data_IF_445659208289
#
_entry.id   IF_445659208289
#
_cell.length_a   1.000
_cell.length_b   1.000
_cell.length_c   1.000
_cell.angle_alpha   90.00
_cell.angle_beta   90.00
_cell.angle_gamma   90.00
#
_symmetry.space_group_name_H-M   'P 1'
#
loop_
_entity.id
_entity.type
_entity.pdbx_description
1 polymer ?
#
# COMPACT_ATOMS: atom_id res chain seq x y z
N UNK A 1 37.79 -81.87 21.98
CA UNK A 1 36.78 -80.93 21.23
C UNK A 1 35.50 -80.50 21.42
N UNK A 2 34.93 -79.51 21.41
CA UNK A 2 35.24 -78.65 22.01
C UNK A 2 34.26 -77.62 22.65
N UNK A 3 34.81 -76.23 23.29
CA UNK A 3 33.88 -75.62 24.02
C UNK A 3 33.09 -74.69 23.71
N UNK A 4 32.06 -74.41 23.82
CA UNK A 4 30.87 -73.21 23.73
C UNK A 4 30.75 -72.39 24.67
N UNK A 5 31.32 -71.27 25.12
CA UNK A 5 30.94 -70.36 26.09
C UNK A 5 29.84 -70.07 25.99
N UNK A 6 29.34 -69.96 27.02
CA UNK A 6 27.99 -69.31 27.71
C UNK A 6 28.63 -68.01 27.89
N UNK A 7 28.28 -66.85 27.33
CA UNK A 7 27.96 -65.24 27.88
C UNK A 7 27.19 -64.78 28.02
N UNK A 8 27.27 -64.44 29.33
CA UNK A 8 25.72 -63.50 30.00
C UNK A 8 25.43 -62.27 29.22
N UNK A 9 24.32 -62.29 28.54
CA UNK A 9 23.76 -61.38 27.87
C UNK A 9 23.13 -60.09 29.59
N UNK A 10 23.76 -59.35 30.29
CA UNK A 10 23.56 -58.21 31.11
C UNK A 10 22.93 -57.16 30.18
N UNK A 11 21.63 -56.84 30.51
CA UNK A 11 20.95 -55.96 30.52
C UNK A 11 21.27 -55.14 31.13
N UNK A 12 21.43 -53.84 29.91
CA UNK A 12 21.80 -52.54 30.24
C UNK A 12 20.78 -51.61 29.98
N UNK A 13 20.48 -50.84 31.23
CA UNK A 13 19.42 -50.20 31.38
C UNK A 13 19.09 -48.98 30.51
N UNK A 14 17.87 -49.03 29.82
CA UNK A 14 17.07 -47.87 29.33
C UNK A 14 17.76 -46.78 28.67
N UNK A 15 18.18 -46.92 28.01
CA UNK A 15 18.43 -45.54 26.70
C UNK A 15 17.32 -44.33 27.03
N UNK A 16 17.27 -43.66 27.52
CA UNK A 16 16.65 -42.17 27.89
C UNK A 16 16.76 -41.52 26.53
N UNK A 17 15.74 -42.29 25.38
CA UNK A 17 15.99 -40.79 24.16
C UNK A 17 15.79 -39.37 24.55
N UNK A 18 17.63 -38.84 24.40
CA UNK A 18 17.38 -37.65 24.78
C UNK A 18 17.28 -36.94 24.07
N UNK A 19 15.80 -35.99 23.65
CA UNK A 19 15.67 -34.94 22.98
C UNK A 19 15.64 -33.86 23.22
N UNK A 20 16.46 -32.69 22.45
CA UNK A 20 17.36 -31.49 22.29
C UNK A 20 16.33 -30.76 21.67
N UNK A 21 16.35 -29.29 21.79
CA UNK A 21 15.83 -28.01 20.95
C UNK A 21 16.38 -27.05 21.44
N UNK A 22 16.91 -26.28 20.25
CA UNK A 22 17.54 -24.78 19.98
C UNK A 22 16.62 -23.68 19.76
N UNK A 23 16.29 -22.57 20.50
CA UNK A 23 15.74 -21.50 20.20
C UNK A 23 16.74 -20.85 19.44
N UNK A 24 16.52 -20.32 18.23
CA UNK A 24 17.23 -19.64 17.12
C UNK A 24 16.64 -17.89 17.60
N UNK A 25 17.06 -17.60 17.80
CA UNK A 25 17.13 -16.02 18.09
C UNK A 25 17.37 -14.55 16.69
N UNK A 26 16.72 -14.13 15.49
CA UNK A 26 17.60 -13.35 14.75
C UNK A 26 17.14 -12.39 14.77
N UNK A 27 17.73 -11.13 14.20
CA UNK A 27 17.28 -9.85 13.95
C UNK A 27 17.07 -9.49 12.32
N UNK A 28 15.70 -9.18 12.31
CA UNK A 28 15.43 -7.97 10.26
C UNK A 28 15.47 -7.07 10.72
N UNK A 29 16.71 -6.70 10.14
CA UNK A 29 16.81 -5.30 10.00
C UNK A 29 16.26 -4.54 8.68
N UNK A 30 15.96 -3.05 8.85
CA UNK A 30 15.32 -2.09 7.72
C UNK A 30 15.61 -1.05 8.06
N UNK A 31 15.81 0.16 7.61
CA UNK A 31 16.15 1.56 7.67
C UNK A 31 15.46 2.20 6.61
N UNK A 32 14.73 3.78 7.04
CA UNK A 32 14.01 4.17 6.66
C UNK A 32 15.01 5.90 6.64
N UNK A 33 14.55 6.89 5.69
CA UNK A 33 14.72 8.64 5.82
C UNK A 33 13.64 9.31 5.63
N UNK A 34 13.57 9.90 6.65
CA UNK A 34 12.79 10.71 6.95
C UNK A 34 12.81 12.13 6.83
N UNK A 35 12.09 13.08 5.54
CA UNK A 35 12.75 14.43 5.37
C UNK A 35 11.62 15.14 6.09
N UNK A 36 11.95 15.94 6.50
CA UNK A 36 11.00 17.44 7.39
C UNK A 36 11.87 18.42 6.54
N UNK A 37 10.79 19.32 5.66
CA UNK A 37 10.61 19.98 4.92
C UNK A 37 9.92 21.58 5.38
N UNK A 38 10.57 23.02 5.87
CA UNK A 38 9.72 23.59 6.16
C UNK A 38 9.74 23.73 8.12
N UNK A 39 10.97 23.06 8.72
CA UNK A 39 10.54 22.80 9.73
C UNK A 39 10.53 24.56 10.72
N UNK A 40 10.68 25.37 10.47
CA UNK A 40 10.27 27.32 11.06
C UNK A 40 8.89 27.05 10.97
N UNK A 41 7.93 26.64 10.49
CA UNK A 41 6.62 26.08 10.02
C UNK A 41 6.00 25.17 10.73
N UNK A 42 6.85 24.46 11.37
CA UNK A 42 6.33 23.09 12.21
C UNK A 42 6.78 23.68 14.12
N UNK A 43 7.07 25.18 14.10
CA UNK A 43 7.57 25.57 15.72
C UNK A 43 6.04 26.09 15.94
N UNK A 44 5.53 25.97 17.65
CA UNK A 44 4.61 26.56 18.13
C UNK A 44 3.26 25.37 17.65
N UNK A 45 3.06 24.23 17.01
CA UNK A 45 2.31 23.16 16.70
C UNK A 45 1.66 23.04 18.09
N UNK A 46 2.61 23.01 19.37
CA UNK A 46 2.30 22.87 20.44
C UNK A 46 2.96 21.64 21.27
N UNK A 47 2.63 20.79 22.57
CA UNK A 47 3.23 20.30 23.02
C UNK A 47 2.60 18.49 22.79
N UNK A 48 3.43 17.98 22.80
CA UNK A 48 2.70 16.34 22.18
C UNK A 48 1.42 16.46 20.84
N UNK A 49 2.25 17.64 19.73
CA UNK A 49 1.88 17.22 18.23
C UNK A 49 2.94 16.87 18.09
N UNK A 50 2.65 16.08 16.65
CA UNK A 50 3.82 15.40 15.81
C UNK A 50 3.27 15.89 14.67
N UNK A 51 4.71 15.57 13.77
CA UNK A 51 4.92 15.06 12.28
C UNK A 51 5.21 13.67 12.08
N UNK A 52 4.26 13.23 11.54
CA UNK A 52 4.36 11.33 11.31
C UNK A 52 5.48 11.49 9.93
N UNK A 53 6.01 10.35 9.96
CA UNK A 53 6.78 10.07 8.76
C UNK A 53 5.32 9.68 8.11
N UNK A 54 5.30 8.92 6.23
CA UNK A 54 4.83 7.58 6.22
C UNK A 54 5.34 6.80 6.54
N UNK A 55 3.93 5.70 6.61
CA UNK A 55 4.61 4.10 7.31
C UNK A 55 5.74 3.39 6.21
N UNK A 56 6.60 2.46 6.89
CA UNK A 56 7.22 1.64 6.26
C UNK A 56 7.18 0.41 6.32
N UNK A 57 8.06 -0.70 6.48
CA UNK A 57 7.66 -1.99 6.36
C UNK A 57 8.97 -2.38 6.84
N UNK A 58 9.59 -2.99 7.94
CA UNK A 58 10.38 -3.64 8.44
C UNK A 58 10.05 -5.00 9.48
N UNK A 59 10.49 -6.40 8.94
CA UNK A 59 10.53 -7.28 9.82
C UNK A 59 8.94 -8.18 9.23
N UNK A 60 8.04 -7.33 7.76
CA UNK A 60 6.97 -7.99 7.69
C UNK A 60 6.21 -7.31 9.04
N UNK A 61 5.97 -6.03 9.52
CA UNK A 61 5.69 -5.35 10.87
C UNK A 61 5.78 -3.44 9.91
N UNK A 62 4.50 -2.38 9.91
CA UNK A 62 4.30 -1.47 9.53
C UNK A 62 4.76 -0.72 10.48
N UNK A 63 5.63 0.45 10.52
CA UNK A 63 6.22 1.03 11.59
C UNK A 63 6.14 3.15 11.04
N UNK A 64 6.23 3.95 11.90
CA UNK A 64 6.19 5.12 11.70
C UNK A 64 6.53 6.02 12.37
N UNK A 65 7.32 7.05 11.77
CA UNK A 65 8.21 8.04 12.76
C UNK A 65 7.54 9.32 13.41
N UNK A 66 7.51 9.48 14.79
CA UNK A 66 6.85 10.93 15.48
C UNK A 66 8.14 11.57 15.74
N UNK A 67 7.74 12.54 14.91
CA UNK A 67 8.89 14.13 15.21
C UNK A 67 7.90 15.08 16.26
N UNK A 68 8.55 15.45 17.25
CA UNK A 68 7.54 16.30 18.19
C UNK A 68 8.76 17.88 18.35
N UNK A 69 8.15 18.48 17.35
CA UNK A 69 9.08 19.80 17.02
C UNK A 69 8.69 20.67 18.71
N UNK A 70 7.84 20.89 19.23
CA UNK A 70 7.63 21.27 20.77
C UNK A 70 7.97 20.34 21.59
N UNK A 71 8.29 19.10 21.71
CA UNK A 71 8.60 17.70 22.58
C UNK A 71 7.33 17.37 23.01
N UNK A 72 7.58 16.06 23.59
CA UNK A 72 5.84 15.44 23.86
C UNK A 72 5.08 15.31 24.59
N UNK A 73 5.88 16.07 25.94
CA UNK A 73 5.72 16.44 26.96
C UNK A 73 5.65 17.16 27.78
N UNK A 74 4.96 18.10 28.95
CA UNK A 74 4.59 19.37 29.44
C UNK A 74 6.13 19.46 30.26
N UNK A 75 6.44 18.54 30.73
CA UNK A 75 7.74 18.19 31.28
C UNK A 75 8.90 18.97 30.97
N UNK A 76 9.01 18.84 29.96
CA UNK A 76 10.50 19.74 29.60
C UNK A 76 9.83 21.27 29.11
N UNK A 77 8.83 21.89 28.97
CA UNK A 77 8.40 23.15 28.52
C UNK A 77 8.76 23.64 27.18
N UNK A 78 8.87 22.51 26.11
CA UNK A 78 8.75 22.72 25.15
C UNK A 78 10.45 23.18 24.70
N UNK A 79 11.33 22.84 25.24
CA UNK A 79 12.96 22.84 25.26
C UNK A 79 13.81 21.71 24.67
N UNK A 80 13.15 20.69 24.26
CA UNK A 80 13.68 19.86 23.19
C UNK A 80 12.63 18.99 21.90
N UNK A 81 13.49 19.05 21.07
CA UNK A 81 12.96 18.22 20.18
C UNK A 81 12.81 16.39 20.51
N UNK A 82 11.35 15.74 20.33
CA UNK A 82 11.32 14.43 20.69
C UNK A 82 11.47 13.48 19.48
N UNK A 83 11.52 12.54 19.41
CA UNK A 83 11.64 11.65 18.27
C UNK A 83 11.63 10.54 18.89
N UNK A 84 10.34 9.54 18.03
CA UNK A 84 10.01 8.33 19.10
C UNK A 84 9.13 7.58 17.24
N UNK A 85 9.47 6.03 17.34
CA UNK A 85 8.74 5.51 16.66
C UNK A 85 8.21 4.25 16.85
N UNK A 86 6.34 4.19 16.69
CA UNK A 86 5.59 3.52 16.70
C UNK A 86 5.26 2.27 15.93
N UNK A 87 4.72 1.24 16.45
CA UNK A 87 4.22 -0.15 15.61
C UNK A 87 2.96 0.47 15.11
N UNK A 88 2.51 0.77 13.81
CA UNK A 88 1.45 0.65 12.95
C UNK A 88 0.86 -0.59 12.56
N UNK A 89 1.12 -1.27 12.47
CA UNK A 89 0.65 -2.92 12.53
C UNK A 89 -0.17 -3.05 13.43
N UNK A 90 -1.78 -3.37 12.99
CA UNK A 90 -2.66 -3.79 13.87
C UNK A 90 -2.09 -5.75 14.43
N UNK A 91 -2.72 -5.70 15.38
CA UNK A 91 -2.17 -7.50 16.00
C UNK A 91 -1.17 -7.70 17.07
N UNK A 92 0.06 -9.04 16.93
CA UNK A 92 0.05 -9.22 17.86
C UNK A 92 1.56 -8.05 18.15
N UNK A 93 2.13 -8.38 19.67
CA UNK A 93 2.98 -7.98 20.26
C UNK A 93 4.45 -8.15 19.58
N UNK A 94 5.10 -7.07 19.28
CA UNK A 94 6.63 -6.87 18.34
C UNK A 94 7.50 -7.21 19.23
N UNK A 95 8.85 -7.89 19.34
CA UNK A 95 9.96 -7.27 20.02
C UNK A 95 11.08 -6.54 18.80
N UNK A 96 11.12 -5.19 19.54
CA UNK A 96 11.71 -4.86 18.18
C UNK A 96 13.52 -4.11 18.72
N UNK A 97 14.54 -4.33 18.03
CA UNK A 97 15.31 -2.89 18.97
C UNK A 97 15.15 -1.77 17.58
N UNK A 98 15.56 -0.55 18.15
CA UNK A 98 15.65 0.84 16.72
C UNK A 98 17.05 1.65 17.31
N UNK A 99 16.96 2.36 16.30
CA UNK A 99 18.16 3.71 16.15
C UNK A 99 17.90 4.70 15.48
N UNK A 100 17.62 5.77 16.26
CA UNK A 100 17.12 7.43 15.48
C UNK A 100 18.08 7.99 15.74
N UNK A 101 18.69 8.82 14.09
CA UNK A 101 19.74 9.71 14.11
C UNK A 101 19.26 10.59 13.39
N UNK A 102 19.66 11.82 13.74
CA UNK A 102 19.35 13.21 13.12
C UNK A 102 20.69 13.44 12.10
N UNK A 103 20.80 13.72 11.17
CA UNK A 103 21.64 13.32 10.05
C UNK A 103 22.29 14.39 9.97
N UNK A 104 23.61 14.92 10.13
CA UNK A 104 24.70 16.06 9.58
C UNK A 104 24.70 16.11 8.04
N UNK A 105 24.35 17.19 7.77
CA UNK A 105 24.14 18.04 6.73
C UNK A 105 25.09 18.78 6.11
N UNK A 106 26.37 18.84 7.14
CA UNK A 106 27.77 19.20 6.81
C UNK A 106 28.42 18.87 5.72
N UNK A 107 28.02 17.52 5.64
CA UNK A 107 28.82 16.67 4.82
C UNK A 107 30.17 15.73 5.77
N UNK A 108 30.09 16.08 7.05
CA UNK A 108 31.53 15.80 7.95
C UNK A 108 31.06 14.84 8.81
N UNK A 109 29.68 13.87 8.44
CA UNK A 109 29.59 12.61 9.00
C UNK A 109 29.24 12.69 10.41
N UNK A 110 28.55 14.15 11.02
CA UNK A 110 28.58 13.49 12.35
C UNK A 110 27.21 13.92 12.87
N UNK A 111 26.74 12.58 12.76
CA UNK A 111 25.28 11.97 13.25
C UNK A 111 25.11 12.18 14.24
N UNK A 112 23.92 12.93 15.11
CA UNK A 112 23.28 12.59 16.25
C UNK A 112 22.75 11.21 16.43
N UNK A 113 23.21 10.63 17.14
CA UNK A 113 22.92 8.59 17.12
C UNK A 113 22.15 8.46 18.36
N UNK A 114 21.15 7.89 18.15
CA UNK A 114 20.74 7.45 20.02
C UNK A 114 20.08 5.92 19.31
N UNK A 115 21.42 4.73 19.78
CA UNK A 115 20.82 3.30 19.27
C UNK A 115 20.54 2.47 20.27
N UNK A 116 19.78 0.99 20.28
CA UNK A 116 19.73 0.21 21.07
C UNK A 116 20.19 -1.20 20.26
N UNK A 117 20.93 -1.18 18.80
CA UNK A 117 21.84 -2.31 18.63
C UNK A 117 23.03 -1.76 19.50
N UNK A 118 23.51 -3.19 19.94
CA UNK A 118 24.41 -3.84 20.46
C UNK A 118 24.92 -3.02 22.07
N UNK A 119 23.64 -2.59 22.29
CA UNK A 119 23.66 -2.82 23.85
C UNK A 119 24.02 -4.25 25.12
N UNK A 120 25.24 -4.14 25.36
CA UNK A 120 25.34 -5.72 25.88
C UNK A 120 24.19 -5.84 27.04
N UNK A 121 24.25 -6.81 26.90
CA UNK A 121 23.05 -7.52 28.29
C UNK A 121 22.14 -6.64 29.50
N UNK A 122 22.22 -5.47 29.49
CA UNK A 122 21.44 -4.58 30.29
C UNK A 122 20.35 -4.55 30.01
N UNK A 123 20.25 -3.79 28.67
CA UNK A 123 18.82 -3.78 28.02
C UNK A 123 18.49 -4.68 26.91
N UNK A 124 17.30 -5.72 26.98
CA UNK A 124 17.07 -6.50 25.95
C UNK A 124 15.89 -5.72 24.68
N UNK A 125 15.39 -6.37 23.75
CA UNK A 125 14.74 -5.67 22.64
C UNK A 125 13.32 -5.14 23.21
N UNK A 126 12.81 -4.26 23.04
CA UNK A 126 11.22 -3.77 23.32
C UNK A 126 10.35 -4.58 22.88
N UNK A 127 9.01 -4.78 23.57
CA UNK A 127 7.77 -5.39 23.66
C UNK A 127 6.57 -4.13 23.37
N UNK A 128 6.46 -4.21 21.87
CA UNK A 128 5.65 -3.12 20.81
C UNK A 128 4.14 -3.43 21.06
N UNK A 129 3.08 -3.13 21.56
CA UNK A 129 1.70 -3.24 20.79
C UNK A 129 1.56 -2.17 19.64
N UNK A 130 -0.13 -2.75 18.88
CA UNK A 130 -0.16 -1.39 18.22
C UNK A 130 -0.40 -0.11 18.66
N UNK A 131 0.12 0.51 18.01
CA UNK A 131 0.39 2.20 18.69
C UNK A 131 1.08 2.31 19.34
N UNK A 132 1.56 1.62 19.86
CA UNK A 132 2.64 1.66 21.19
C UNK A 132 3.69 2.36 20.22
N UNK A 133 4.65 2.89 21.11
CA UNK A 133 5.91 4.15 20.74
C UNK A 133 6.77 3.87 21.61
N UNK A 134 8.21 4.20 20.95
CA UNK A 134 9.68 4.03 21.61
C UNK A 134 10.01 5.21 21.22
N UNK A 135 11.24 5.50 22.01
CA UNK A 135 12.03 7.02 21.51
C UNK A 135 12.32 7.90 22.86
N UNK A 136 12.94 9.07 22.44
CA UNK A 136 13.54 9.92 23.23
C UNK A 136 12.79 11.41 23.42
N UNK A 137 11.92 11.32 24.70
CA UNK A 137 11.47 12.42 24.85
C UNK A 137 12.82 13.74 24.57
N UNK A 138 13.81 13.48 25.30
CA UNK A 138 14.67 14.55 25.16
C UNK A 138 15.99 14.82 24.24
N UNK A 139 15.30 14.19 22.76
CA UNK A 139 16.35 13.47 22.05
C UNK A 139 17.46 14.89 21.24
N UNK A 140 17.02 16.20 20.96
CA UNK A 140 17.83 16.81 20.59
C UNK A 140 17.96 18.35 21.58
N UNK A 141 18.09 19.30 22.15
CA UNK A 141 18.24 20.41 22.88
C UNK A 141 17.79 21.66 21.23
N UNK A 142 16.38 22.17 21.54
CA UNK A 142 15.32 22.64 20.13
C UNK A 142 16.30 24.19 20.23
N UNK A 143 17.23 24.92 20.75
CA UNK A 143 18.01 26.04 20.67
C UNK A 143 19.25 25.52 20.06
N UNK A 144 19.88 23.95 20.15
CA UNK A 144 21.11 23.74 19.40
C UNK A 144 20.56 23.37 18.19
N UNK A 145 19.67 22.90 17.98
CA UNK A 145 18.95 22.15 16.76
C UNK A 145 19.38 23.15 15.80
N UNK A 146 18.52 24.26 15.95
CA UNK A 146 18.36 25.29 15.31
C UNK A 146 19.05 26.23 14.99
N UNK A 147 20.95 25.96 15.44
CA UNK A 147 21.97 26.80 15.24
C UNK A 147 22.73 25.17 14.93
N UNK A 148 22.25 24.20 14.51
CA UNK A 148 23.29 23.06 13.85
C UNK A 148 23.08 22.67 12.67
N UNK A 149 24.32 22.19 12.24
CA UNK A 149 24.41 21.49 10.90
C UNK A 149 23.55 20.22 10.30
N UNK A 150 22.32 19.85 11.62
CA UNK A 150 21.57 19.05 11.24
C UNK A 150 20.59 20.05 10.60
N UNK A 151 20.17 21.18 10.92
CA UNK A 151 18.88 21.86 10.21
C UNK A 151 19.72 22.60 9.49
N UNK A 152 18.97 22.46 8.07
CA UNK A 152 19.68 23.09 7.20
C UNK A 152 18.53 23.63 5.70
N UNK A 153 18.85 24.62 4.95
CA UNK A 153 17.66 24.93 4.19
C UNK A 153 16.17 24.67 4.81
N UNK A 154 15.93 25.04 5.92
CA UNK A 154 15.05 24.89 6.82
C UNK A 154 14.39 23.48 6.82
N UNK A 155 15.48 22.22 6.26
CA UNK A 155 14.96 20.97 6.39
C UNK A 155 15.93 20.14 7.23
N UNK A 156 15.04 18.91 8.08
CA UNK A 156 15.80 18.44 8.78
C UNK A 156 15.41 16.36 8.57
N UNK A 157 16.50 15.93 8.43
CA UNK A 157 16.77 14.45 8.00
C UNK A 157 16.80 13.85 9.37
N UNK A 158 16.05 12.94 8.91
CA UNK A 158 15.98 12.03 10.34
C UNK A 158 16.03 10.33 9.42
N UNK A 159 17.01 9.70 10.19
CA UNK A 159 17.29 8.32 9.91
C UNK A 159 16.77 7.46 11.09
N UNK A 160 15.83 6.21 10.82
CA UNK A 160 15.66 5.25 11.64
C UNK A 160 15.97 4.25 11.12
N UNK A 161 16.40 3.21 12.13
CA UNK A 161 16.89 1.54 11.38
C UNK A 161 15.51 1.04 12.99
N UNK A 162 15.34 -0.17 12.54
CA UNK A 162 14.34 -1.10 13.15
C UNK A 162 14.80 -2.33 13.49
N UNK A 163 14.90 -3.11 13.94
CA UNK A 163 15.20 -4.37 14.30
C UNK A 163 14.19 -5.43 14.18
N UNK A 164 13.66 -6.04 13.90
CA UNK A 164 12.24 -6.35 14.65
C UNK A 164 13.47 -8.23 14.89
N UNK A 165 12.84 -8.46 15.99
CA UNK A 165 13.30 -9.79 16.72
C UNK A 165 12.36 -11.53 16.37
N UNK A 166 13.04 -12.05 15.66
CA UNK A 166 11.77 -13.36 14.98
C UNK A 166 12.94 -14.59 15.97
N UNK A 167 12.00 -15.24 16.55
CA UNK A 167 11.94 -16.16 17.66
C UNK A 167 11.98 -17.08 16.83
N UNK A 168 12.59 -18.66 16.61
CA UNK A 168 12.04 -19.63 15.50
C UNK A 168 12.62 -21.23 16.69
N UNK A 169 12.11 -21.72 17.48
CA UNK A 169 12.35 -23.04 17.84
C UNK A 169 12.65 -24.16 16.66
N UNK A 170 13.88 -24.35 16.66
CA UNK A 170 14.25 -25.62 15.71
C UNK A 170 13.98 -26.94 16.36
N UNK A 171 13.43 -27.83 16.56
CA UNK A 171 13.66 -28.88 17.01
C UNK A 171 14.59 -29.83 16.18
N UNK A 172 15.09 -31.35 16.10
CA UNK A 172 16.45 -31.54 15.88
C UNK A 172 16.24 -31.76 14.64
N UNK A 173 16.90 -31.18 13.57
CA UNK A 173 16.89 -30.87 12.15
C UNK A 173 18.05 -32.39 11.97
N UNK A 174 17.71 -33.36 11.86
CA UNK A 174 18.88 -34.59 11.75
C UNK A 174 19.42 -34.58 10.56
N UNK A 175 18.35 -34.19 9.76
CA UNK A 175 18.45 -34.55 7.88
C UNK A 175 17.87 -33.65 6.82
N UNK A 176 18.68 -32.14 6.61
CA UNK A 176 17.90 -31.75 6.08
C UNK A 176 18.41 -32.22 4.15
N UNK A 177 17.14 -32.68 4.00
CA UNK A 177 17.14 -33.31 2.43
C UNK A 177 16.52 -31.70 1.57
N UNK A 178 17.20 -31.29 1.01
CA UNK A 178 17.39 -30.09 0.04
C UNK A 178 15.82 -30.29 -1.32
N UNK A 179 14.58 -30.54 -0.84
CA UNK A 179 13.98 -30.06 -1.84
C UNK A 179 13.54 -29.76 -3.12
N UNK A 180 13.06 -30.03 -4.38
CA UNK A 180 13.11 -29.19 -5.77
C UNK A 180 11.92 -28.21 -5.31
N UNK A 181 11.67 -26.80 -5.97
CA UNK A 181 10.79 -26.63 -5.98
C UNK A 181 10.47 -27.12 -6.40
N UNK A 182 8.57 -26.87 -6.21
CA UNK A 182 7.61 -27.81 -6.72
C UNK A 182 7.16 -27.14 -8.49
N UNK A 183 7.34 -28.25 -9.82
CA UNK A 183 6.85 -28.29 -10.55
C UNK A 183 5.48 -28.67 -11.07
N UNK A 184 4.56 -28.37 -10.35
CA UNK A 184 3.04 -28.78 -10.32
C UNK A 184 2.51 -27.67 -11.63
N UNK A 185 3.14 -26.09 -11.51
CA UNK A 185 2.89 -25.46 -12.78
C UNK A 185 2.71 -26.12 -13.89
N UNK A 186 4.78 -26.39 -13.86
CA UNK A 186 4.90 -26.80 -15.40
C UNK A 186 4.13 -28.04 -16.14
N UNK A 187 3.69 -28.74 -15.47
CA UNK A 187 3.04 -30.03 -15.60
C UNK A 187 1.75 -29.82 -15.92
N UNK A 188 0.92 -28.57 -15.30
CA UNK A 188 -0.38 -27.84 -16.42
C UNK A 188 -0.08 -27.57 -17.20
N UNK A 189 0.57 -26.51 -17.52
CA UNK A 189 1.45 -25.82 -18.58
C UNK A 189 1.53 -26.60 -19.79
N UNK A 190 2.43 -27.76 -19.68
CA UNK A 190 2.64 -29.37 -20.47
C UNK A 190 1.47 -28.92 -21.49
N UNK A 191 0.51 -29.36 -20.51
CA UNK A 191 -0.86 -29.90 -20.22
C UNK A 191 -1.60 -29.44 -21.50
N UNK A 192 -1.37 -27.76 -21.22
CA UNK A 192 -2.08 -26.62 -21.91
C UNK A 192 -1.26 -26.80 -23.22
N UNK A 193 -0.22 -26.62 -23.52
CA UNK A 193 0.53 -26.53 -24.40
C UNK A 193 0.63 -28.13 -25.77
N UNK A 194 0.36 -29.11 -24.88
CA UNK A 194 0.47 -30.16 -25.78
C UNK A 194 -1.05 -30.56 -26.15
N UNK A 195 -2.47 -30.31 -25.47
CA UNK A 195 -3.93 -30.39 -26.19
C UNK A 195 -3.97 -31.82 -25.85
N UNK A 196 -3.20 -32.75 -25.28
CA UNK A 196 -3.79 -33.61 -24.73
C UNK A 196 -4.79 -34.02 -24.07
N UNK A 197 -5.59 -34.36 -24.27
CA UNK A 197 -6.83 -34.85 -23.46
C UNK A 197 -7.69 -33.60 -23.42
N UNK A 198 -7.84 -32.50 -24.03
CA UNK A 198 -8.60 -31.50 -24.47
C UNK A 198 -10.26 -31.31 -24.34
N UNK A 199 -11.28 -31.16 -23.53
CA UNK A 199 -12.75 -31.73 -23.67
C UNK A 199 -13.30 -30.77 -23.96
N UNK A 200 -13.41 -29.72 -24.20
CA UNK A 200 -13.81 -28.15 -24.19
C UNK A 200 -12.63 -27.10 -25.69
N UNK A 201 -13.76 -26.65 -26.41
CA UNK A 201 -12.91 -25.47 -27.79
C UNK A 201 -13.39 -24.17 -26.99
N UNK A 202 -12.77 -22.95 -27.35
CA UNK A 202 -13.27 -21.94 -27.27
C UNK A 202 -13.14 -20.99 -28.90
N UNK A 203 -14.21 -20.61 -28.76
CA UNK A 203 -14.19 -19.59 -30.17
C UNK A 203 -13.93 -18.22 -29.52
N UNK A 204 -12.84 -17.79 -30.11
CA UNK A 204 -12.03 -16.11 -29.38
C UNK A 204 -11.09 -15.24 -30.71
N UNK A 205 -12.49 -14.43 -30.67
CA UNK A 205 -11.76 -13.34 -32.22
C UNK A 205 -11.79 -14.00 -33.67
N UNK A 206 -12.01 -15.25 -34.05
CA UNK A 206 -12.18 -15.77 -34.85
C UNK A 206 -10.92 -17.29 -34.73
N UNK A 207 -10.00 -17.42 -34.06
CA UNK A 207 -9.25 -18.29 -33.23
C UNK A 207 -9.99 -19.53 -32.15
N UNK A 208 -9.18 -20.94 -32.55
CA UNK A 208 -9.98 -21.72 -31.45
C UNK A 208 -8.52 -21.94 -30.98
N UNK A 209 -9.06 -22.12 -29.19
CA UNK A 209 -8.48 -22.32 -28.33
C UNK A 209 -8.91 -23.65 -27.70
N UNK A 210 -8.14 -24.72 -27.70
CA UNK A 210 -8.57 -26.28 -26.84
C UNK A 210 -8.14 -26.02 -25.71
N UNK A 211 -8.82 -26.87 -24.65
CA UNK A 211 -8.57 -26.71 -23.31
C UNK A 211 -9.30 -28.08 -22.23
N UNK A 212 -8.99 -27.56 -21.02
CA UNK A 212 -9.59 -29.00 -19.48
C UNK A 212 -10.81 -28.41 -19.19
N UNK A 213 -11.85 -28.57 -19.20
CA UNK A 213 -12.89 -28.41 -17.87
C UNK A 213 -12.79 -28.37 -16.89
N UNK A 214 -11.71 -29.31 -16.60
CA UNK A 214 -11.84 -29.85 -15.07
C UNK A 214 -10.64 -28.32 -14.43
N UNK A 215 -9.49 -28.22 -15.09
CA UNK A 215 -8.86 -27.60 -14.93
C UNK A 215 -9.25 -25.92 -14.81
N UNK A 216 -10.23 -25.77 -16.26
CA UNK A 216 -10.79 -24.08 -15.82
C UNK A 216 -11.84 -24.28 -14.70
N UNK A 217 -12.86 -24.83 -14.33
CA UNK A 217 -13.97 -25.04 -13.11
C UNK A 217 -13.16 -24.89 -11.83
N UNK A 218 -11.79 -25.75 -11.97
CA UNK A 218 -10.86 -25.32 -10.50
C UNK A 218 -10.78 -24.40 -10.30
N UNK A 219 -10.22 -23.80 -11.52
CA UNK A 219 -9.37 -22.08 -11.28
C UNK A 219 -10.21 -21.00 -11.03
N UNK A 220 -11.63 -21.34 -11.89
CA UNK A 220 -12.18 -20.34 -12.27
C UNK A 220 -13.96 -20.18 -11.75
N UNK A 221 -14.74 -19.68 -11.15
CA UNK A 221 -15.53 -20.04 -10.12
C UNK A 221 -16.89 -19.72 -11.29
N UNK A 222 -16.38 -18.58 -12.16
CA UNK A 222 -17.33 -18.48 -13.51
C UNK A 222 -17.60 -19.81 -14.62
N UNK A 223 -16.32 -20.03 -14.89
CA UNK A 223 -16.24 -21.42 -15.60
C UNK A 223 -16.46 -22.78 -15.22
N UNK A 224 -16.67 -22.86 -13.55
CA UNK A 224 -17.61 -24.05 -13.38
C UNK A 224 -18.74 -23.72 -13.38
N UNK A 225 -19.44 -22.54 -13.32
CA UNK A 225 -20.48 -22.25 -13.41
C UNK A 225 -21.12 -22.62 -15.13
N UNK A 226 -19.98 -22.39 -15.98
CA UNK A 226 -20.27 -22.16 -17.17
C UNK A 226 -20.61 -23.82 -17.63
N UNK A 227 -19.31 -24.51 -17.39
CA UNK A 227 -18.96 -25.64 -17.66
C UNK A 227 -19.81 -26.83 -16.72
N UNK A 228 -20.48 -26.95 -15.61
CA UNK A 228 -20.98 -27.74 -14.79
C UNK A 228 -22.29 -27.31 -14.00
N UNK A 229 -22.28 -25.91 -14.12
CA UNK A 229 -23.62 -25.29 -13.80
C UNK A 229 -25.23 -25.87 -14.43
N UNK A 230 -26.23 -25.61 -13.94
CA UNK A 230 -27.66 -26.39 -14.07
C UNK A 230 -27.91 -25.82 -15.36
N UNK A 231 -27.52 -24.72 -16.20
CA UNK A 231 -27.44 -23.89 -17.34
C UNK A 231 -26.63 -24.06 -18.48
N UNK A 232 -25.87 -25.71 -17.88
CA UNK A 232 -24.71 -25.65 -19.15
C UNK A 232 -25.65 -25.94 -20.48
N UNK A 233 -24.78 -24.99 -21.54
CA UNK A 233 -25.09 -25.61 -22.68
C UNK A 233 -25.25 -27.29 -23.34
N UNK A 234 -26.02 -27.92 -23.74
CA UNK A 234 -26.27 -29.36 -23.64
C UNK A 234 -25.49 -29.97 -25.25
N UNK A 235 -24.75 -28.83 -26.17
CA UNK A 235 -24.13 -28.67 -27.16
C UNK A 235 -22.29 -28.78 -27.12
N UNK A 236 -21.81 -28.18 -25.58
CA UNK A 236 -20.68 -27.49 -24.96
C UNK A 236 -19.19 -28.53 -25.77
N UNK A 237 -19.19 -28.59 -26.76
CA UNK A 237 -18.07 -28.93 -27.33
C UNK A 237 -16.68 -27.51 -28.03
N UNK A 238 -18.07 -26.57 -28.24
CA UNK A 238 -17.19 -25.15 -28.67
C UNK A 238 -17.87 -24.33 -28.09
N UNK A 239 -17.03 -23.25 -26.93
CA UNK A 239 -18.11 -21.78 -26.43
C UNK A 239 -16.99 -20.82 -27.28
N UNK A 240 -18.51 -19.94 -27.64
CA UNK A 240 -17.77 -18.45 -27.93
C UNK A 240 -17.43 -17.93 -26.90
N UNK A 241 -16.80 -17.01 -26.92
CA UNK A 241 -16.24 -16.16 -26.23
C UNK A 241 -16.63 -14.38 -26.71
N UNK A 242 -17.74 -14.24 -26.87
CA UNK A 242 -17.88 -12.69 -27.12
C UNK A 242 -17.00 -11.59 -26.64
N UNK A 243 -16.75 -10.08 -27.06
CA UNK A 243 -15.71 -9.46 -26.65
C UNK A 243 -14.55 -9.60 -25.98
N UNK A 244 -13.79 -10.30 -26.41
CA UNK A 244 -12.71 -10.66 -26.23
C UNK A 244 -11.17 -10.59 -27.30
N UNK A 245 -10.23 -10.04 -27.21
CA UNK A 245 -9.55 -10.18 -28.27
C UNK A 245 -8.15 -11.89 -27.74
N UNK A 246 -8.51 -12.39 -29.07
CA UNK A 246 -7.73 -13.73 -28.88
C UNK A 246 -5.92 -13.36 -27.96
N UNK A 247 -5.57 -12.35 -28.15
CA UNK A 247 -4.08 -12.47 -27.01
C UNK A 247 -4.50 -12.16 -25.60
N UNK A 248 -5.63 -11.70 -25.54
CA UNK A 248 -6.25 -11.23 -24.31
C UNK A 248 -6.43 -12.84 -23.55
N UNK A 249 -7.41 -13.73 -23.92
CA UNK A 249 -8.07 -15.18 -23.87
C UNK A 249 -6.82 -16.32 -23.81
N UNK A 250 -5.83 -15.97 -24.53
CA UNK A 250 -4.39 -16.56 -24.39
C UNK A 250 -3.56 -16.44 -22.90
N UNK A 251 -3.49 -15.02 -22.59
CA UNK A 251 -2.87 -14.79 -21.42
C UNK A 251 -3.79 -15.02 -20.08
N UNK A 252 -5.46 -15.52 -20.42
CA UNK A 252 -6.22 -15.66 -19.43
C UNK A 252 -6.06 -17.33 -19.53
N UNK A 253 -5.82 -17.73 -20.29
CA UNK A 253 -5.49 -19.30 -20.34
C UNK A 253 -4.02 -19.68 -19.70
N UNK A 254 -3.22 -19.04 -19.90
CA UNK A 254 -1.59 -18.94 -19.30
C UNK A 254 -1.74 -18.97 -18.20
N UNK A 255 -2.23 -18.04 -17.76
CA UNK A 255 -3.00 -17.90 -15.70
C UNK A 255 -3.38 -19.17 -15.44
N UNK A 256 -4.48 -19.45 -15.84
CA UNK A 256 -4.98 -20.58 -15.15
C UNK A 256 -4.03 -21.77 -15.25
N UNK A 257 -3.04 -22.52 -15.98
CA UNK A 257 -2.25 -23.47 -15.95
C UNK A 257 -1.20 -23.05 -15.58
N UNK A 258 -0.90 -22.21 -15.79
CA UNK A 258 0.47 -21.42 -15.39
C UNK A 258 0.92 -20.57 -13.65
N UNK A 259 -0.14 -20.13 -13.17
CA UNK A 259 -0.60 -19.26 -12.11
C UNK A 259 0.66 -18.05 -12.16
N UNK A 260 0.95 -17.77 -13.63
CA UNK A 260 1.95 -16.52 -14.07
C UNK A 260 1.29 -15.73 -15.49
N UNK A 261 1.40 -14.58 -15.34
CA UNK A 261 1.57 -13.58 -16.24
C UNK A 261 2.34 -14.29 -17.47
N UNK A 262 1.97 -14.18 -18.94
CA UNK A 262 2.90 -14.73 -20.27
C UNK A 262 3.28 -13.00 -19.99
N UNK A 263 4.45 -13.30 -20.83
CA UNK A 263 5.41 -12.10 -21.63
C UNK A 263 4.33 -11.74 -22.56
N UNK A 264 3.62 -10.50 -21.97
CA UNK A 264 2.82 -9.78 -22.43
C UNK A 264 3.23 -9.07 -24.22
N UNK A 265 4.64 -8.67 -24.12
CA UNK A 265 4.88 -7.93 -25.57
C UNK A 265 4.92 -8.87 -26.32
N UNK A 266 5.08 -10.05 -26.04
CA UNK A 266 5.46 -10.73 -27.33
C UNK A 266 3.53 -11.43 -27.57
N UNK A 267 3.01 -11.54 -26.66
CA UNK A 267 1.80 -11.69 -27.01
C UNK A 267 0.86 -10.73 -27.62
N UNK A 268 1.18 -9.26 -27.47
CA UNK A 268 0.88 -8.63 -28.21
C UNK A 268 1.05 -8.05 -30.19
N UNK A 269 2.10 -9.27 -30.23
CA UNK A 269 2.25 -8.76 -31.44
C UNK A 269 3.13 -7.98 -32.05
N UNK A 270 3.52 -6.96 -30.66
CA UNK A 270 4.25 -5.39 -31.53
C UNK A 270 5.33 -5.43 -29.85
N UNK A 271 6.51 -4.79 -30.29
CA UNK A 271 7.11 -4.15 -29.65
C UNK A 271 7.17 -3.20 -28.76
N UNK A 272 6.05 -3.09 -28.57
CA UNK A 272 5.56 -1.44 -28.41
C UNK A 272 5.06 -1.43 -26.90
N UNK A 273 5.52 -0.85 -25.77
CA UNK A 273 4.80 -0.83 -24.49
C UNK A 273 3.92 -0.50 -24.08
N UNK A 274 3.11 0.30 -25.31
CA UNK A 274 1.31 0.63 -24.99
C UNK A 274 0.42 -0.85 -25.62
N UNK A 275 1.22 -1.30 -26.30
CA UNK A 275 0.36 -2.86 -26.17
C UNK A 275 0.14 -3.65 -25.16
N UNK A 276 1.54 -3.77 -24.71
CA UNK A 276 1.53 -4.56 -23.76
C UNK A 276 0.54 -4.13 -22.61
N UNK A 277 0.16 -2.44 -22.42
CA UNK A 277 -0.27 -1.87 -20.99
C UNK A 277 -2.03 -2.81 -21.50
N UNK A 278 -2.43 -2.25 -22.73
CA UNK A 278 -3.55 -2.59 -23.39
C UNK A 278 -3.86 -3.70 -23.50
N UNK A 279 -2.85 -4.92 -23.33
CA UNK A 279 -3.23 -6.36 -22.99
C UNK A 279 -3.63 -6.67 -21.53
N UNK A 280 -2.76 -5.75 -20.70
CA UNK A 280 -2.77 -5.84 -19.01
C UNK A 280 -4.10 -5.62 -18.92
N UNK A 281 -4.34 -4.29 -19.10
CA UNK A 281 -5.99 -3.42 -19.51
C UNK A 281 -7.19 -4.42 -19.39
N UNK A 282 -7.29 -5.20 -20.42
CA UNK A 282 -8.59 -6.07 -20.57
C UNK A 282 -8.41 -7.51 -20.10
N UNK A 283 -6.92 -7.88 -19.94
CA UNK A 283 -7.00 -9.07 -18.94
C UNK A 283 -7.48 -8.63 -17.83
N UNK A 284 -7.00 -7.85 -16.76
CA UNK A 284 -7.53 -7.17 -15.77
C UNK A 284 -9.58 -7.63 -16.02
N UNK A 285 -9.92 -6.76 -16.60
CA UNK A 285 -11.23 -6.49 -17.18
C UNK A 285 -11.67 -8.80 -17.55
N UNK A 286 -10.92 -9.16 -17.59
CA UNK A 286 -10.96 -10.63 -18.32
C UNK A 286 -10.86 -10.96 -16.89
N UNK A 287 -9.94 -11.17 -16.32
CA UNK A 287 -10.11 -11.70 -14.46
C UNK A 287 -11.07 -11.12 -14.11
N UNK A 288 -11.50 -10.08 -13.73
CA UNK A 288 -12.34 -9.71 -12.93
C UNK A 288 -14.07 -10.70 -13.44
N UNK A 289 -14.36 -10.58 -14.94
CA UNK A 289 -15.49 -11.18 -15.55
C UNK A 289 -15.82 -12.62 -14.95
N UNK A 290 -14.37 -13.10 -15.18
CA UNK A 290 -13.68 -14.84 -14.23
C UNK A 290 -13.92 -15.27 -13.44
N UNK A 291 -13.73 -14.31 -12.38
CA UNK A 291 -13.30 -14.23 -10.35
C UNK A 291 -12.14 -14.83 -10.31
N UNK A 292 -11.26 -14.07 -11.25
CA UNK A 292 -9.61 -14.85 -10.85
C UNK A 292 -8.62 -13.74 -10.19
N UNK A 293 -9.05 -13.45 -8.79
CA UNK A 293 -8.85 -12.53 -7.99
C UNK A 293 -7.22 -12.21 -8.20
N UNK A 294 -6.59 -13.53 -7.84
CA UNK A 294 -4.79 -13.32 -7.85
C UNK A 294 -4.36 -12.89 -9.57
N UNK A 295 -4.68 -12.66 -10.47
CA UNK A 295 -4.85 -12.63 -11.44
C UNK A 295 -4.90 -10.88 -11.70
N UNK A 296 -6.20 -10.88 -11.53
CA UNK A 296 -6.74 -9.27 -11.40
C UNK A 296 -5.56 -8.62 -10.63
N UNK A 297 -5.34 -9.23 -9.70
CA UNK A 297 -4.16 -8.06 -8.54
C UNK A 297 -2.50 -8.17 -9.32
N UNK A 298 -2.08 -9.24 -9.74
CA UNK A 298 -0.96 -9.62 -10.60
C UNK A 298 -1.16 -8.31 -11.94
N UNK A 299 -2.39 -8.02 -12.79
CA UNK A 299 -2.72 -7.17 -13.60
C UNK A 299 -2.32 -5.37 -12.83
N UNK A 300 -3.15 -5.35 -12.07
CA UNK A 300 -2.94 -4.24 -10.96
C UNK A 300 -1.32 -3.85 -10.81
N UNK A 301 -1.06 -4.69 -9.99
CA UNK A 301 0.65 -4.80 -10.04
C UNK A 301 1.57 -4.23 -11.51
N UNK A 302 1.19 -4.57 -12.21
CA UNK A 302 1.71 -4.68 -13.60
C UNK A 302 1.51 -2.81 -14.58
N UNK A 303 0.47 -2.83 -14.24
CA UNK A 303 -0.10 -1.72 -14.34
C UNK A 303 0.32 -0.32 -13.89
N UNK A 304 0.05 -0.54 -12.56
CA UNK A 304 1.00 0.09 -11.71
C UNK A 304 2.29 0.95 -11.88
N UNK A 305 3.44 -0.38 -12.26
CA UNK A 305 4.45 -0.06 -12.75
C UNK A 305 4.64 0.39 -14.25
N UNK A 306 3.71 1.29 -14.87
CA UNK A 306 3.67 1.27 -16.56
C UNK A 306 2.35 2.49 -16.65
N UNK A 307 2.10 3.19 -15.61
CA UNK A 307 1.36 4.53 -15.55
C UNK A 307 2.29 5.64 -16.01
N UNK A 308 1.73 5.75 -17.36
CA UNK A 308 2.03 6.80 -18.46
C UNK A 308 0.66 8.02 -18.59
N UNK A 309 1.41 9.26 -18.81
CA UNK A 309 0.21 10.60 -19.23
C UNK A 309 -1.19 9.59 -20.45
N UNK A 310 -0.58 9.02 -21.12
CA UNK A 310 -1.42 8.61 -22.55
C UNK A 310 -2.17 7.12 -21.80
N UNK A 311 -2.13 6.77 -20.71
CA UNK A 311 -2.92 5.49 -20.82
C UNK A 311 -3.73 5.85 -19.35
N UNK A 312 -3.13 6.80 -17.96
CA UNK A 312 -3.86 6.24 -16.73
C UNK A 312 -4.78 7.14 -16.91
N UNK A 313 -5.67 7.45 -17.79
CA UNK A 313 -7.15 7.81 -17.89
C UNK A 313 -7.83 6.70 -18.37
N UNK A 314 -7.26 6.65 -19.05
CA UNK A 314 -8.42 4.38 -19.18
C UNK A 314 -8.03 3.41 -18.21
N UNK A 315 -6.58 3.41 -17.49
CA UNK A 315 -6.71 2.86 -16.81
C UNK A 315 -7.01 3.30 -15.17
N UNK A 316 -7.50 4.51 -15.11
CA UNK A 316 -8.61 4.83 -13.80
C UNK A 316 -9.85 4.83 -14.17
N UNK A 317 -10.04 5.25 -15.18
CA UNK A 317 -11.65 4.18 -15.62
C UNK A 317 -11.61 2.87 -15.28
N UNK A 318 -10.89 2.16 -15.80
CA UNK A 318 -11.00 0.48 -15.86
C UNK A 318 -10.98 0.28 -14.42
N UNK A 319 -10.05 0.84 -13.62
CA UNK A 319 -9.67 0.92 -11.92
C UNK A 319 -10.80 0.36 -11.12
N UNK A 320 -11.83 1.79 -11.54
CA UNK A 320 -13.16 2.46 -11.30
C UNK A 320 -14.04 0.85 -11.47
N UNK A 321 -14.28 1.01 -13.08
CA UNK A 321 -15.23 -0.30 -12.96
C UNK A 321 -15.37 -1.90 -12.84
N UNK A 322 -13.85 -1.67 -12.45
CA UNK A 322 -13.64 -2.87 -11.56
C UNK A 322 -13.54 -3.01 -9.95
N UNK A 323 -13.21 -2.13 -9.68
CA UNK A 323 -13.35 -1.83 -8.00
C UNK A 323 -11.59 -2.39 -7.38
N UNK A 324 -10.91 -1.49 -8.51
CA UNK A 324 -9.50 -2.01 -8.21
C UNK A 324 -8.77 -0.82 -7.28
N UNK A 325 -8.90 -0.45 -6.42
CA UNK A 325 -8.78 0.59 -5.62
C UNK A 325 -7.26 0.86 -5.28
N UNK A 326 -6.64 -0.20 -5.34
CA UNK A 326 -5.15 0.41 -5.23
C UNK A 326 -4.12 0.88 -6.31
N UNK A 327 -4.69 0.21 -7.53
CA UNK A 327 -4.20 0.59 -8.69
C UNK A 327 -5.33 2.52 -9.32
N UNK A 328 -6.48 2.59 -8.41
CA UNK A 328 -7.29 3.41 -8.71
C UNK A 328 -6.64 4.96 -7.90
N UNK A 329 -6.10 4.40 -6.62
CA UNK A 329 -5.26 5.39 -6.18
C UNK A 329 -4.12 6.00 -6.39
N UNK A 330 -3.12 4.84 -7.20
CA UNK A 330 -1.88 5.10 -7.90
C UNK A 330 -2.09 6.52 -9.14
N UNK A 331 -3.10 6.05 -9.50
CA UNK A 331 -3.57 6.72 -10.87
C UNK A 331 -4.11 8.20 -10.09
N UNK A 332 -5.26 8.29 -9.77
CA UNK A 332 -5.50 9.49 -8.72
C UNK A 332 -4.01 10.37 -8.91
N UNK A 333 -3.04 9.71 -8.09
CA UNK A 333 -2.04 10.34 -7.09
C UNK A 333 -0.89 10.63 -8.56
N UNK A 334 -0.99 9.56 -9.72
CA UNK A 334 -0.33 10.44 -10.89
C UNK A 334 -0.89 11.13 -11.59
N UNK A 335 -2.37 11.57 -11.69
CA UNK A 335 -2.92 12.47 -12.32
C UNK A 335 -2.70 13.85 -11.88
N UNK A 336 -2.70 13.64 -10.73
CA UNK A 336 -3.27 15.07 -9.49
C UNK A 336 -1.85 15.68 -9.72
N UNK A 337 -0.55 15.32 -9.87
CA UNK A 337 0.62 16.29 -9.91
C UNK A 337 0.40 17.24 -11.37
N UNK A 338 1.07 18.22 -11.13
CA UNK A 338 0.50 19.46 -11.84
C UNK A 338 1.10 19.39 -13.37
N UNK A 339 2.48 19.27 -13.52
CA UNK A 339 3.05 18.41 -14.59
C UNK A 339 2.26 17.26 -15.30
N UNK A 340 1.50 16.65 -14.69
CA UNK A 340 0.74 15.74 -15.30
C UNK A 340 -0.56 16.06 -15.56
N UNK A 341 -0.95 16.66 -14.97
CA UNK A 341 -3.15 16.86 -14.92
C UNK A 341 -3.12 17.69 -16.42
N UNK A 342 -2.46 18.95 -16.88
CA UNK A 342 -2.52 19.33 -18.13
C UNK A 342 -1.97 18.53 -19.64
N UNK A 343 -1.45 17.07 -19.26
CA UNK A 343 -1.00 17.06 -20.50
C UNK A 343 -1.43 15.45 -20.64
N UNK A 344 -2.51 15.19 -18.94
CA UNK A 344 -3.57 13.96 -19.22
C UNK A 344 -4.63 14.70 -20.07
N UNK A 345 -5.21 15.57 -19.50
CA UNK A 345 -6.74 16.22 -19.79
C UNK A 345 -6.74 16.40 -21.58
N UNK A 346 -5.36 16.50 -22.17
CA UNK A 346 -5.42 16.79 -23.47
C UNK A 346 -5.32 15.41 -24.27
N UNK A 347 -5.53 14.04 -23.68
CA UNK A 347 -5.51 13.00 -24.16
C UNK A 347 -6.94 12.38 -24.53
N UNK A 348 -7.32 11.67 -25.67
CA UNK A 348 -8.52 11.05 -25.79
C UNK A 348 -8.80 10.16 -24.91
N UNK A 349 -8.23 9.29 -24.02
CA UNK A 349 -7.93 8.62 -22.81
C UNK A 349 -9.02 9.48 -21.59
N UNK A 350 -8.45 11.00 -21.54
CA UNK A 350 -9.33 11.72 -20.45
C UNK A 350 -10.90 12.17 -21.01
N UNK A 351 -11.25 12.14 -22.69
CA UNK A 351 -12.35 12.27 -22.69
C UNK A 351 -13.32 10.92 -22.65
N UNK A 352 -12.82 9.71 -22.78
CA UNK A 352 -13.19 8.48 -22.25
C UNK A 352 -13.40 8.59 -20.91
N UNK A 353 -12.90 8.75 -20.25
CA UNK A 353 -12.95 8.97 -18.49
C UNK A 353 -13.94 10.09 -18.39
N UNK A 354 -14.36 11.04 -19.18
CA UNK A 354 -15.67 12.05 -18.53
C UNK A 354 -16.80 10.99 -19.10
N UNK A 355 -17.00 10.37 -20.01
CA UNK A 355 -18.11 9.99 -20.61
C UNK A 355 -17.78 8.45 -19.23
N UNK A 356 -17.14 8.24 -19.35
CA UNK A 356 -17.31 6.22 -18.63
C UNK A 356 -17.38 6.76 -17.29
N UNK A 357 -16.99 7.50 -16.71
CA UNK A 357 -16.49 7.54 -14.95
C UNK A 357 -16.71 8.84 -14.61
N UNK A 358 -18.25 9.55 -14.43
CA UNK A 358 -17.86 11.18 -14.46
C UNK A 358 -17.71 11.18 -12.71
N UNK A 359 -17.88 10.25 -11.83
CA UNK A 359 -18.00 10.46 -10.54
C UNK A 359 -16.45 10.17 -10.14
N UNK A 360 -15.69 9.96 -11.00
CA UNK A 360 -13.91 9.97 -10.64
C UNK A 360 -13.54 11.22 -11.03
N UNK A 361 -13.91 12.32 -11.64
CA UNK A 361 -13.64 13.53 -12.08
C UNK A 361 -13.45 13.77 -10.56
N UNK A 362 -15.10 14.14 -9.84
CA UNK A 362 -15.00 15.01 -8.39
C UNK A 362 -14.27 14.58 -7.70
N UNK A 363 -13.83 13.12 -7.94
CA UNK A 363 -12.59 12.59 -6.77
C UNK A 363 -11.66 13.03 -7.14
N UNK A 364 -10.93 13.31 -8.37
CA UNK A 364 -9.79 13.98 -8.87
C UNK A 364 -9.74 15.25 -8.88
N UNK A 365 -10.60 16.15 -8.51
CA UNK A 365 -10.96 17.27 -7.89
C UNK A 365 -11.04 17.39 -6.26
N UNK A 366 -11.53 16.68 -5.76
CA UNK A 366 -11.16 16.58 -4.50
C UNK A 366 -9.70 16.18 -3.57
N UNK A 367 -9.25 15.31 -4.61
CA UNK A 367 -7.83 14.87 -4.50
C UNK A 367 -6.98 16.07 -4.74
N UNK A 368 -6.61 16.71 -6.02
CA UNK A 368 -6.46 17.90 -6.07
C UNK A 368 -5.86 18.84 -5.08
N UNK A 369 -7.57 19.29 -4.58
CA UNK A 369 -7.88 20.21 -3.93
C UNK A 369 -7.45 20.38 -2.15
N UNK A 370 -7.31 18.45 -2.25
CA UNK A 370 -7.08 18.24 -0.98
C UNK A 370 -4.71 18.48 -0.59
N UNK A 371 -4.25 18.53 -1.99
CA UNK A 371 -2.89 18.68 -2.28
C UNK A 371 -2.72 19.99 -1.82
N UNK A 372 -3.33 21.03 -2.70
CA UNK A 372 -3.18 22.49 -2.26
C UNK A 372 -3.73 22.83 -1.17
N UNK A 373 -4.79 22.55 -0.29
CA UNK A 373 -4.59 22.98 0.97
C UNK A 373 -3.69 23.16 2.04
N UNK A 374 -2.61 22.23 1.40
CA UNK A 374 -1.21 21.88 2.39
C UNK A 374 -0.51 22.74 1.76
N UNK A 375 -0.81 23.85 1.14
CA UNK A 375 0.05 24.86 0.47
C UNK A 375 -0.26 26.02 0.68
N UNK A 376 -1.70 26.25 0.97
CA UNK A 376 -2.04 27.50 1.54
C UNK A 376 -2.04 27.98 2.77
N UNK A 377 -2.20 27.33 4.13
CA UNK A 377 -2.01 27.93 5.14
C UNK A 377 -0.48 28.56 5.83
N UNK A 378 0.46 29.11 4.63
CA UNK A 378 1.38 29.39 4.68
C UNK A 378 1.59 31.19 4.98
N UNK A 379 0.37 31.92 4.78
CA UNK A 379 0.36 33.20 4.24
C UNK A 379 -0.93 33.54 5.40
N UNK A 380 -0.86 33.23 6.17
CA UNK A 380 -1.90 34.39 7.24
C UNK A 380 -1.71 34.21 8.79
N UNK A 381 -1.15 34.40 9.70
CA UNK A 381 -1.45 35.47 11.00
C UNK A 381 -0.46 36.15 11.83
N UNK A 382 -0.29 37.70 11.72
CA UNK A 382 0.72 38.73 12.45
C UNK A 382 -0.50 38.48 13.19
N UNK A 383 0.26 38.83 14.71
CA UNK A 383 -0.02 39.18 15.93
C UNK A 383 -1.09 38.81 16.59
N UNK A 384 -0.93 38.45 17.86
CA UNK A 384 -0.91 39.64 19.20
C UNK A 384 -0.53 38.65 20.27
N UNK A 385 0.30 39.92 21.48
CA UNK A 385 0.52 39.27 22.56
C UNK A 385 -0.16 38.99 24.02
N UNK A 386 0.59 38.19 24.78
CA UNK A 386 0.58 38.69 26.25
C UNK A 386 1.13 36.82 26.88
N UNK A 387 2.64 37.27 27.52
CA UNK A 387 2.89 37.54 28.93
C UNK A 387 1.44 36.49 29.66
N UNK A 388 1.82 35.91 30.76
CA UNK A 388 3.19 35.74 31.58
C UNK A 388 2.23 34.88 32.55
N UNK A 389 3.47 33.76 33.29
CA UNK A 389 3.53 33.16 34.68
C UNK A 389 3.47 31.69 34.63
N UNK A 390 4.79 31.35 35.05
CA UNK A 390 5.08 30.36 35.65
C UNK A 390 4.97 30.11 36.64
N UNK A 391 4.68 28.93 37.66
CA UNK A 391 5.43 28.45 38.45
C UNK A 391 5.29 26.85 38.80
N UNK A 392 6.30 26.61 39.21
CA UNK A 392 6.56 25.19 39.83
C UNK A 392 6.39 24.48 41.38
N UNK A 393 5.83 22.75 40.63
CA UNK A 393 6.26 22.08 41.36
C UNK A 393 6.37 20.59 41.18
N UNK A 394 7.03 19.66 40.71
CA UNK A 394 7.56 18.63 40.31
C UNK A 394 7.19 17.66 41.32
N UNK A 395 6.51 16.45 41.22
CA UNK A 395 6.62 14.80 41.88
C UNK A 395 5.69 14.05 40.54
N UNK A 396 7.05 13.00 40.00
CA UNK A 396 6.70 11.51 39.69
C UNK A 396 5.46 11.20 39.96
N UNK A 397 4.51 10.68 39.14
CA UNK A 397 4.16 9.00 38.70
C UNK A 397 3.87 8.85 37.49
N UNK A 398 4.45 7.18 37.39
CA UNK A 398 3.40 6.67 35.86
C UNK A 398 2.46 6.83 36.05
N UNK A 399 1.93 7.23 34.95
CA UNK A 399 0.51 6.89 34.40
C UNK A 399 0.03 6.34 32.82
N UNK A 400 -0.45 5.21 32.88
CA UNK A 400 -0.89 4.65 31.89
C UNK A 400 -1.69 5.06 31.05
N UNK A 401 -2.43 6.03 30.26
CA UNK A 401 -3.83 6.32 29.81
C UNK A 401 -4.72 5.79 28.68
N UNK A 402 -5.18 4.86 28.84
CA UNK A 402 -6.07 4.70 27.56
C UNK A 402 -6.95 6.28 27.44
N UNK A 403 -7.57 6.13 26.41
CA UNK A 403 -8.23 7.17 26.62
C UNK A 403 -10.19 6.85 25.34
N UNK A 404 -11.09 6.89 26.08
CA UNK A 404 -11.92 6.62 25.19
C UNK A 404 -12.65 7.27 24.22
N UNK A 405 -13.37 6.90 23.24
CA UNK A 405 -14.23 6.96 21.97
C UNK A 405 -15.97 7.56 23.09
N UNK A 406 -16.13 8.70 22.44
CA UNK A 406 -17.70 8.95 22.24
C UNK A 406 -17.73 9.41 20.85
N UNK A 407 -18.95 8.95 20.33
CA UNK A 407 -19.78 9.24 19.24
C UNK A 407 -20.62 10.45 18.95
N UNK A 408 -20.41 11.04 17.44
CA UNK A 408 -21.62 12.33 17.42
C UNK A 408 -22.33 11.69 16.50
N UNK A 409 -23.22 11.22 16.67
CA UNK A 409 -24.77 10.97 16.03
C UNK A 409 -25.19 12.12 14.98
N UNK A 410 -25.33 12.06 13.76
CA UNK A 410 -25.90 12.29 12.70
C UNK A 410 -26.99 13.45 13.33
N UNK A 411 -27.19 14.71 12.62
CA UNK A 411 -28.56 15.45 12.71
C UNK A 411 -28.76 16.61 11.57
N UNK A 412 -29.27 16.89 10.46
CA UNK A 412 -29.81 17.79 9.47
C UNK A 412 -29.31 18.33 8.48
N UNK A 413 -29.65 17.82 6.85
CA UNK A 413 -29.60 18.03 5.83
C UNK A 413 -30.27 19.71 6.17
N UNK A 414 -30.11 20.27 4.70
CA UNK A 414 -30.43 21.68 4.12
C UNK A 414 -30.11 22.83 4.54
N UNK A 415 -28.83 22.88 4.63
CA UNK A 415 -28.22 24.67 4.06
C UNK A 415 -27.23 24.74 3.00
N UNK A 416 -26.05 23.76 3.44
CA UNK A 416 -24.74 23.92 3.02
C UNK A 416 -24.61 23.37 1.12
N UNK A 417 -25.24 23.67 0.55
CA UNK A 417 -25.28 23.78 -1.14
C UNK A 417 -24.84 24.92 -1.76
N UNK A 418 -25.09 26.14 -0.83
CA UNK A 418 -24.77 27.69 -1.61
C UNK A 418 -23.31 27.74 -1.05
N UNK A 419 -22.89 27.42 0.14
CA UNK A 419 -21.62 28.27 0.79
C UNK A 419 -20.13 27.38 0.12
N UNK A 420 -20.16 25.93 -0.27
CA UNK A 420 -19.42 24.88 -1.08
C UNK A 420 -19.25 26.05 -2.78
N UNK A 421 -20.01 26.40 -3.61
CA UNK A 421 -19.65 27.83 -4.60
C UNK A 421 -18.60 28.32 -4.58
N UNK A 422 -18.90 29.09 -3.39
CA UNK A 422 -18.22 30.42 -3.33
C UNK A 422 -16.73 30.33 -2.75
N UNK A 423 -16.25 29.09 -2.04
CA UNK A 423 -14.85 28.74 -1.33
C UNK A 423 -14.17 28.16 -2.89
N UNK A 424 -14.97 27.67 -4.08
CA UNK A 424 -14.38 27.02 -5.64
C UNK A 424 -14.27 27.93 -6.28
N UNK A 425 -15.12 29.41 -6.24
CA UNK A 425 -14.55 30.64 -6.97
C UNK A 425 -13.38 31.16 -6.24
N UNK A 426 -13.15 31.63 -5.30
CA UNK A 426 -11.66 32.06 -4.88
C UNK A 426 -10.44 31.25 -5.40
N UNK A 427 -10.63 29.89 -5.16
CA UNK A 427 -9.85 28.95 -5.60
C UNK A 427 -9.20 28.99 -7.09
N UNK A 428 -10.15 29.16 -7.91
CA UNK A 428 -9.51 28.96 -9.62
C UNK A 428 -9.11 30.25 -9.65
N UNK A 429 -8.90 30.95 -9.14
CA UNK A 429 -8.43 32.77 -9.12
C UNK A 429 -6.80 33.07 -9.27
N UNK A 430 -5.95 31.78 -9.04
CA UNK A 430 -4.78 31.38 -9.17
C UNK A 430 -4.47 30.70 -10.13
N UNK A 431 -5.10 29.83 -10.54
CA UNK A 431 -4.40 28.83 -11.43
C UNK A 431 -5.17 28.95 -13.09
N UNK A 432 -4.79 29.09 -13.89
CA UNK A 432 -5.09 29.57 -15.43
C UNK A 432 -5.69 28.13 -15.85
N UNK A 433 -5.36 27.01 -15.83
CA UNK A 433 -5.69 26.03 -16.06
C UNK A 433 -7.20 25.05 -15.93
N UNK A 434 -7.95 25.61 -15.12
CA UNK A 434 -9.27 25.57 -14.25
C UNK A 434 -10.20 26.35 -14.88
N UNK A 435 -10.44 27.59 -15.86
CA UNK A 435 -11.12 28.47 -16.59
C UNK A 435 -12.02 27.50 -17.52
N UNK A 436 -11.16 26.37 -18.10
CA UNK A 436 -12.17 25.39 -19.43
C UNK A 436 -12.27 24.46 -18.46
N UNK A 437 -12.33 24.10 -17.15
CA UNK A 437 -12.66 22.77 -16.81
C UNK A 437 -13.95 23.38 -15.69
N UNK A 438 -14.39 24.55 -15.28
CA UNK A 438 -15.21 25.24 -14.99
C UNK A 438 -16.56 25.50 -16.02
N UNK A 439 -16.47 25.90 -17.07
CA UNK A 439 -17.28 25.71 -17.84
C UNK A 439 -17.49 24.34 -17.97
N UNK A 440 -16.75 22.87 -18.19
CA UNK A 440 -17.52 22.00 -18.56
C UNK A 440 -18.00 20.99 -17.45
N UNK A 441 -17.95 21.13 -16.54
CA UNK A 441 -18.52 21.12 -14.48
C UNK A 441 -19.80 21.71 -15.09
N UNK A 442 -19.62 22.76 -15.03
CA UNK A 442 -21.40 23.59 -15.28
C UNK A 442 -21.97 22.57 -16.00
N UNK A 443 -21.51 22.29 -17.53
CA UNK A 443 -22.43 21.68 -18.48
C UNK A 443 -22.68 20.37 -17.96
N UNK A 444 -21.71 19.69 -17.47
CA UNK A 444 -22.03 18.32 -16.53
C UNK A 444 -23.29 18.44 -16.10
N UNK A 445 -22.61 19.14 -14.88
CA UNK A 445 -24.05 19.28 -13.33
C UNK A 445 -25.35 19.85 -14.15
N UNK A 446 -25.19 20.15 -15.08
CA UNK A 446 -26.29 20.79 -15.68
C UNK A 446 -26.94 19.61 -16.77
N UNK A 447 -26.29 18.86 -17.13
CA UNK A 447 -27.02 17.06 -17.93
C UNK A 447 -27.25 16.42 -16.89
N UNK A 448 -26.94 16.47 -15.61
CA UNK A 448 -26.98 15.89 -14.46
C UNK A 448 -28.56 16.27 -14.33
N UNK A 449 -28.25 17.52 -13.70
CA UNK A 449 -29.19 17.67 -13.04
C UNK A 449 -31.56 17.49 -13.78
N UNK A 450 -30.52 18.22 -15.55
CA UNK A 450 -31.63 17.96 -16.65
C UNK A 450 -32.24 16.67 -16.31
N UNK A 451 -31.65 15.40 -16.70
CA UNK A 451 -31.59 13.99 -16.50
C UNK A 451 -32.23 13.91 -15.51
N UNK A 452 -31.98 14.42 -14.28
CA UNK A 452 -33.20 14.02 -12.93
C UNK A 452 -34.07 14.80 -12.95
N UNK A 453 -34.32 15.89 -13.54
CA UNK A 453 -35.56 16.33 -13.70
C UNK A 453 -36.42 16.02 -15.20
N UNK A 454 -35.80 15.47 -15.97
CA UNK A 454 -36.65 14.16 -17.10
C UNK A 454 -37.05 12.85 -16.35
N UNK A 455 -36.32 12.09 -15.13
CA UNK A 455 -36.89 10.84 -14.60
C UNK A 455 -37.87 11.47 -13.44
N UNK A 456 -38.01 13.05 -12.98
CA UNK A 456 -39.11 13.01 -12.13
C UNK A 456 -40.43 13.73 -12.92
N UNK A 457 -40.17 13.98 -14.19
CA UNK A 457 -41.59 13.84 -14.75
C UNK A 457 -42.49 12.63 -15.13
N UNK A 458 -41.31 11.63 -15.15
CA UNK A 458 -42.49 10.50 -16.12
C UNK A 458 -42.64 9.72 -15.14
N UNK A 459 -42.85 9.79 -13.57
CA UNK A 459 -43.52 9.11 -12.83
C UNK A 459 -44.55 9.99 -11.93
#
# INVERSE_FOLDING_TARGET
>A
MGTIRVSKETLNPSSVSTSSSTSRTETVNGSHEFKITGYSLSKGMGIGKYIPSETFMVGGYLWTIYFYPDGKSVEDNASHVSLFIALASEGSEVRALFELSLMDQSGNGRHKVHTHFGRALDTGPYTLKYRGSMGYKRFYKRTALETSDYLKDDCLLIQCTVGVIKSQTEGPKIYTISLPASDIGQHFGWLLESGEGTDVNFEVDGETFAAHKLVLAARSPVFKAQLFGPLKDRNTECIKVEEMEAPVFKALLHFIYWDSLPDMQQLAGLNSKWASTLVAQHLLAAADRYGLDRLRLLCEAKLCEEVAINTVATTLALAEQHHCFQLKAVCLKFVALPENLKAVMQTEGFEYLKESCPSVLTELLEYVASLGEHSVISYGFKNETGLDGSDVNGRRFLGYCDAPFKSMHLSRLCVETFTLSLSLSSFFAHWPVWSDCKSEFLKIQLTEESKKLTTFSST
#
